data_IF_267470612047
#
_entry.id   IF_267470612047
#
_cell.length_a   1.000
_cell.length_b   1.000
_cell.length_c   1.000
_cell.angle_alpha   90.00
_cell.angle_beta   90.00
_cell.angle_gamma   90.00
#
_symmetry.space_group_name_H-M   'P 1'
#
loop_
_entity.id
_entity.type
_entity.pdbx_description
1 polymer ?
#
# COMPACT_ATOMS: atom_id res chain seq x y z
N UNK A 1 -47.24 -1.66 -8.40
CA UNK A 1 -45.90 -1.89 -7.48
C UNK A 1 -44.88 -1.65 -8.69
N UNK A 2 -43.88 -0.44 -8.45
CA UNK A 2 -42.67 -0.83 -9.48
C UNK A 2 -41.57 -1.14 -8.24
N UNK A 3 -41.13 -2.28 -9.04
CA UNK A 3 -39.96 -2.85 -8.27
C UNK A 3 -38.70 -2.31 -8.30
N UNK A 4 -37.75 -1.66 -7.40
CA UNK A 4 -36.57 -1.86 -7.10
C UNK A 4 -35.72 -2.63 -8.50
N UNK A 5 -35.30 -2.02 -9.38
CA UNK A 5 -33.60 -2.23 -9.65
C UNK A 5 -32.50 -0.71 -9.69
N UNK A 6 -32.22 -0.98 -7.94
CA UNK A 6 -31.29 0.05 -8.03
C UNK A 6 -29.83 -0.84 -8.53
N UNK A 7 -29.50 0.05 -9.91
CA UNK A 7 -28.10 -0.70 -10.61
C UNK A 7 -27.02 -0.31 -9.79
N UNK A 8 -26.37 -0.98 -9.26
CA UNK A 8 -25.33 -0.95 -8.54
C UNK A 8 -24.08 -1.33 -9.88
N UNK A 9 -24.16 -0.62 -10.69
CA UNK A 9 -23.35 -1.00 -11.61
C UNK A 9 -21.81 -0.20 -10.91
N UNK A 10 -20.97 -0.18 -10.65
CA UNK A 10 -19.86 0.61 -10.20
C UNK A 10 -18.85 -1.14 -11.13
N UNK A 11 -18.56 -1.05 -12.14
CA UNK A 11 -17.47 -1.64 -12.93
C UNK A 11 -16.43 0.15 -12.90
N UNK A 12 -15.84 -0.28 -11.70
CA UNK A 12 -14.93 0.20 -11.23
C UNK A 12 -13.30 -0.55 -11.16
N UNK A 13 -13.40 -0.71 -12.48
CA UNK A 13 -11.56 -1.19 -12.51
C UNK A 13 -10.59 -0.56 -11.51
N UNK A 14 -9.94 -1.20 -10.62
CA UNK A 14 -9.05 -0.24 -9.95
C UNK A 14 -7.78 0.06 -10.65
N UNK A 15 -7.70 1.37 -10.14
CA UNK A 15 -6.64 1.89 -11.00
C UNK A 15 -5.38 1.13 -10.77
N UNK A 16 -4.29 1.32 -11.77
CA UNK A 16 -3.32 0.63 -11.85
C UNK A 16 -2.51 0.85 -11.46
N UNK A 17 -1.52 -0.11 -9.64
CA UNK A 17 -0.59 0.23 -9.03
C UNK A 17 0.67 1.25 -9.61
N UNK A 18 0.83 2.14 -8.95
CA UNK A 18 2.40 3.00 -9.50
C UNK A 18 3.40 2.21 -9.05
N UNK A 19 3.54 1.35 -8.21
CA UNK A 19 4.68 0.59 -7.57
C UNK A 19 4.40 -1.15 -8.01
N UNK A 20 5.69 -2.05 -8.54
CA UNK A 20 5.69 -2.64 -9.59
C UNK A 20 5.69 -3.64 -8.22
N UNK A 21 5.35 -5.28 -8.20
CA UNK A 21 5.22 -6.19 -7.52
C UNK A 21 6.90 -6.84 -6.73
N UNK A 22 7.67 -6.45 -7.34
CA UNK A 22 9.34 -6.21 -6.81
C UNK A 22 9.57 -4.90 -6.09
N UNK A 23 8.79 -3.63 -6.58
CA UNK A 23 9.13 -3.12 -5.28
C UNK A 23 8.38 -2.85 -4.12
N UNK A 24 7.21 -3.65 -4.32
CA UNK A 24 6.08 -3.94 -3.06
C UNK A 24 7.29 -5.04 -2.18
N UNK A 25 8.04 -5.84 -2.84
CA UNK A 25 8.77 -7.01 -2.19
C UNK A 25 10.13 -6.33 -1.54
N UNK A 26 10.80 -5.51 -2.25
CA UNK A 26 11.36 -4.54 -1.69
C UNK A 26 11.24 -3.81 -0.49
N UNK A 27 10.18 -3.24 -0.17
CA UNK A 27 9.22 -2.25 0.60
C UNK A 27 9.10 -2.97 1.65
N UNK A 28 8.42 -4.41 1.53
CA UNK A 28 7.86 -5.38 2.20
C UNK A 28 9.49 -5.91 3.56
N UNK A 29 10.76 -5.92 2.42
CA UNK A 29 12.02 -6.55 3.32
C UNK A 29 12.55 -5.87 4.13
N UNK A 30 12.46 -4.42 3.26
CA UNK A 30 12.90 -2.75 4.11
C UNK A 30 12.46 -3.54 5.79
N UNK A 31 11.13 -3.39 5.79
CA UNK A 31 10.30 -3.49 7.50
C UNK A 31 10.78 -4.63 7.92
N UNK A 32 11.01 -5.80 7.41
CA UNK A 32 11.76 -6.80 8.14
C UNK A 32 12.97 -7.03 8.15
N UNK A 33 13.90 -6.32 7.49
CA UNK A 33 15.26 -5.93 7.90
C UNK A 33 15.49 -5.48 9.15
N UNK A 34 14.78 -4.01 9.11
CA UNK A 34 14.39 -2.87 10.38
C UNK A 34 12.99 -1.93 10.08
N UNK A 35 12.68 -3.17 11.59
CA UNK A 35 11.12 -2.64 12.07
C UNK A 35 10.67 -1.43 12.39
N UNK A 36 11.74 -0.44 12.82
CA UNK A 36 11.96 0.71 13.22
C UNK A 36 12.14 2.10 11.98
N UNK A 37 12.26 1.53 10.47
CA UNK A 37 12.69 2.27 9.62
C UNK A 37 11.10 2.54 9.27
N UNK A 38 11.43 3.94 9.09
CA UNK A 38 9.95 4.83 8.36
C UNK A 38 10.17 4.71 7.19
N UNK A 39 8.68 5.44 6.44
CA UNK A 39 8.00 5.25 4.99
C UNK A 39 9.11 6.12 4.18
N UNK A 40 9.26 7.51 4.74
CA UNK A 40 10.10 7.98 4.02
C UNK A 40 11.79 7.49 3.89
N UNK A 41 12.42 6.79 5.37
CA UNK A 41 13.77 6.33 4.63
C UNK A 41 13.76 5.33 3.83
N UNK A 42 12.00 4.38 3.51
CA UNK A 42 12.33 3.42 2.92
C UNK A 42 12.08 3.86 1.02
N UNK A 43 11.29 4.94 1.27
CA UNK A 43 11.79 5.89 -0.14
C UNK A 43 12.70 5.74 -0.41
N UNK A 44 13.40 6.51 0.00
CA UNK A 44 14.86 7.35 -0.39
C UNK A 44 15.52 6.06 -0.32
N UNK A 45 15.75 5.23 0.33
CA UNK A 45 16.16 3.98 0.52
C UNK A 45 16.57 3.50 -1.23
N UNK A 46 15.10 2.78 -1.57
CA UNK A 46 14.52 2.01 -2.44
C UNK A 46 14.35 2.66 -3.17
N UNK A 47 15.05 4.68 -3.62
CA UNK A 47 14.60 5.78 -4.42
C UNK A 47 12.98 5.25 -5.52
N UNK A 48 12.22 5.15 -4.84
CA UNK A 48 10.68 4.83 -5.31
C UNK A 48 10.03 6.37 -5.47
N UNK A 49 9.73 6.37 -6.94
CA UNK A 49 8.83 7.32 -6.72
C UNK A 49 7.16 7.30 -6.48
N UNK A 50 7.20 6.88 -5.74
CA UNK A 50 5.95 7.13 -4.53
C UNK A 50 5.97 7.75 -3.70
N UNK A 51 4.73 8.39 -3.16
CA UNK A 51 4.35 9.05 -1.78
C UNK A 51 4.77 8.21 -0.62
N UNK A 52 5.60 8.51 0.42
CA UNK A 52 5.29 8.01 2.04
C UNK A 52 4.33 7.36 2.20
N UNK A 53 3.39 7.64 1.77
CA UNK A 53 1.80 7.56 2.02
C UNK A 53 1.02 5.97 1.28
N UNK A 54 1.88 6.10 0.21
CA UNK A 54 1.76 4.86 -1.03
C UNK A 54 2.62 3.63 -0.32
N UNK A 55 3.65 3.96 0.38
CA UNK A 55 4.62 2.99 0.64
C UNK A 55 3.71 2.42 2.29
N UNK A 56 3.14 3.47 2.91
CA UNK A 56 2.55 2.78 3.94
C UNK A 56 0.90 1.90 3.73
N UNK A 57 0.56 2.37 2.55
CA UNK A 57 -0.72 1.62 2.00
C UNK A 57 -0.34 0.61 1.70
N UNK A 58 0.90 0.46 1.22
CA UNK A 58 1.68 -1.12 0.69
C UNK A 58 1.52 -1.99 1.70
N UNK A 59 2.55 -1.78 3.36
CA UNK A 59 2.74 -2.57 4.28
C UNK A 59 1.37 -2.78 4.86
N UNK A 60 0.32 -1.70 4.85
CA UNK A 60 -0.81 -2.19 5.35
C UNK A 60 -1.95 -3.17 4.45
N UNK A 61 -1.37 -3.45 3.52
CA UNK A 61 -2.25 -4.18 2.54
C UNK A 61 -1.29 -5.27 2.30
N UNK A 62 -0.26 -5.49 3.44
CA UNK A 62 1.18 -6.36 3.58
C UNK A 62 0.52 -7.33 5.21
N UNK A 63 -0.64 -6.60 5.66
CA UNK A 63 -0.98 -7.01 7.09
C UNK A 63 0.83 -6.40 7.90
N UNK A 64 1.38 -5.75 7.49
CA UNK A 64 2.34 -5.00 8.49
C UNK A 64 2.15 -3.17 9.05
N UNK A 65 1.36 -3.43 10.09
CA UNK A 65 0.55 -3.00 10.95
C UNK A 65 1.77 -2.26 11.93
N UNK A 66 2.91 -1.35 11.44
CA UNK A 66 3.70 -0.34 12.47
C UNK A 66 2.45 -0.45 13.90
N UNK A 67 2.86 -1.20 14.41
CA UNK A 67 2.40 -0.80 15.68
C UNK A 67 3.36 -0.38 16.43
N UNK A 68 3.74 1.39 16.74
CA UNK A 68 3.87 1.64 17.60
C UNK A 68 4.03 1.07 18.98
N UNK A 69 4.46 0.26 19.68
CA UNK A 69 4.55 -0.61 20.70
C UNK A 69 5.46 0.54 21.09
N UNK A 70 5.61 1.45 21.95
CA UNK A 70 5.94 2.42 23.01
C UNK A 70 5.51 1.58 24.28
#
# INVERSE_FOLDING_TARGET
MKDSDYYVSSDRRPRPKLTTPQEDENIRRAVQDDPFTNAVAIRESLHLNVTPQTIRNRLHGAGIHHSVRR
#
